data_IF_011870748655
#
_entry.id   IF_011870748655
#
_cell.length_a   1.000
_cell.length_b   1.000
_cell.length_c   1.000
_cell.angle_alpha   90.00
_cell.angle_beta   90.00
_cell.angle_gamma   90.00
#
_symmetry.space_group_name_H-M   'P 1'
#
loop_
_entity.id
_entity.type
_entity.pdbx_description
1 polymer ?
#
# COMPACT_ATOMS: atom_id res chain seq x y z
N UNK A 1 12.12 -19.76 19.92
CA UNK A 1 11.97 -18.18 19.12
C UNK A 1 10.83 -18.15 18.42
N UNK A 2 9.67 -17.60 18.38
CA UNK A 2 8.87 -17.65 17.28
C UNK A 2 8.74 -16.08 16.73
N UNK A 3 9.35 -15.92 15.58
CA UNK A 3 9.15 -14.70 14.94
C UNK A 3 8.16 -14.22 14.61
N UNK A 4 6.85 -12.80 14.90
CA UNK A 4 6.33 -12.61 14.45
C UNK A 4 6.34 -12.06 12.58
N UNK A 5 4.51 -12.33 11.78
CA UNK A 5 5.03 -12.63 10.97
C UNK A 5 4.13 -11.44 9.98
N UNK A 6 4.16 -10.96 8.98
CA UNK A 6 3.57 -10.00 8.44
C UNK A 6 3.63 -9.84 6.88
N UNK A 7 2.20 -9.92 6.28
CA UNK A 7 2.12 -9.01 5.05
C UNK A 7 2.01 -7.25 4.85
N UNK A 8 2.19 -6.71 3.84
CA UNK A 8 2.66 -5.73 2.98
C UNK A 8 1.67 -5.88 1.68
N UNK A 9 0.45 -5.04 1.52
CA UNK A 9 -0.26 -4.86 0.22
C UNK A 9 -0.17 -3.29 0.29
N UNK A 10 0.47 -3.02 -1.11
CA UNK A 10 0.52 -1.30 -1.26
C UNK A 10 0.20 -1.37 -2.37
N UNK A 11 -0.85 0.08 -2.75
CA UNK A 11 -1.26 0.85 -4.09
C UNK A 11 -1.76 0.10 -4.92
N UNK A 12 -2.78 -0.96 -4.48
CA UNK A 12 -3.97 -1.76 -4.97
C UNK A 12 -4.62 -1.08 -6.22
N UNK A 13 -4.96 0.28 -5.88
CA UNK A 13 -5.76 1.00 -6.71
C UNK A 13 -6.63 -0.07 -7.51
N UNK A 14 -7.63 -0.44 -6.50
CA UNK A 14 -9.40 -0.64 -7.09
C UNK A 14 -10.10 0.16 -8.05
N UNK A 15 -10.00 0.26 -8.27
CA UNK A 15 -10.68 -1.42 -9.17
C UNK A 15 -9.55 -1.35 -9.96
N UNK A 16 -8.98 -0.93 -10.27
CA UNK A 16 -7.56 -0.51 -11.64
C UNK A 16 -6.67 -1.55 -11.01
N UNK A 17 -6.81 -2.55 -10.09
CA UNK A 17 -5.76 -3.61 -10.10
C UNK A 17 -5.25 -4.81 -10.63
N UNK A 18 -4.83 -5.00 -10.86
CA UNK A 18 -3.82 -6.39 -11.39
C UNK A 18 -4.58 -8.01 -10.27
N UNK A 19 -5.67 -7.76 -11.16
CA UNK A 19 -6.64 -9.31 -10.08
C UNK A 19 -5.97 -10.50 -10.07
N UNK A 20 -5.42 -11.16 -11.29
CA UNK A 20 -5.05 -12.18 -11.14
C UNK A 20 -3.63 -11.89 -10.21
N UNK A 21 -2.92 -11.10 -9.89
CA UNK A 21 -1.79 -10.91 -8.81
C UNK A 21 -2.37 -10.83 -7.86
N UNK A 22 -3.52 -9.93 -7.49
CA UNK A 22 -4.25 -10.18 -6.02
C UNK A 22 -4.48 -11.60 -5.57
N UNK A 23 -5.51 -12.18 -6.39
CA UNK A 23 -5.73 -14.01 -6.45
C UNK A 23 -4.41 -14.82 -6.00
N UNK A 24 -3.66 -14.25 -6.47
CA UNK A 24 -2.19 -15.28 -6.06
C UNK A 24 -1.47 -15.00 -4.41
N UNK A 25 -1.71 -13.49 -4.86
CA UNK A 25 -1.51 -13.44 -3.32
C UNK A 25 -2.38 -13.70 -2.05
N UNK A 26 -3.22 -13.66 -1.98
CA UNK A 26 -4.12 -14.07 -1.35
C UNK A 26 -4.38 -15.90 -1.54
N UNK A 27 -3.95 -16.26 -2.43
CA UNK A 27 -3.74 -17.89 -2.08
C UNK A 27 -2.40 -17.92 -0.95
N UNK A 28 -1.33 -17.15 -1.67
CA UNK A 28 -0.46 -16.96 -0.39
C UNK A 28 -0.60 -16.82 1.06
N UNK A 29 -1.32 -16.01 1.00
CA UNK A 29 -1.73 -15.62 2.59
C UNK A 29 -2.97 -16.73 3.10
N UNK A 30 -3.35 -16.83 2.32
CA UNK A 30 -4.22 -18.34 2.96
C UNK A 30 -3.16 -19.59 3.61
N UNK A 31 -2.29 -19.73 2.94
CA UNK A 31 -1.34 -20.68 3.27
C UNK A 31 -0.48 -21.15 4.29
N UNK A 32 -0.93 -19.78 5.17
CA UNK A 32 -0.05 -19.54 5.99
C UNK A 32 -1.02 -18.70 7.46
N UNK A 33 -0.52 -18.63 8.87
CA UNK A 33 -0.92 -17.75 9.51
C UNK A 33 0.30 -16.46 9.91
N UNK A 34 -0.70 -15.29 10.08
CA UNK A 34 -0.07 -13.93 9.61
C UNK A 34 -0.21 -13.05 10.84
N UNK A 35 0.31 -12.54 12.15
CA UNK A 35 0.39 -11.43 13.19
C UNK A 35 -0.03 -10.35 12.39
N UNK A 36 0.16 -9.99 11.27
CA UNK A 36 0.14 -8.59 10.76
C UNK A 36 -0.61 -8.58 9.07
N UNK A 37 -1.60 -7.88 8.85
CA UNK A 37 -1.66 -7.65 7.40
C UNK A 37 -1.88 -5.89 7.29
N UNK A 38 -0.82 -5.03 6.38
CA UNK A 38 -0.68 -3.75 6.06
C UNK A 38 -0.98 -3.58 5.11
N UNK A 39 -2.54 -2.68 4.89
CA UNK A 39 -2.26 -2.34 3.87
C UNK A 39 -2.05 -0.79 3.80
N UNK A 40 -0.57 -0.31 3.00
CA UNK A 40 0.04 0.43 3.08
C UNK A 40 -0.51 1.74 1.90
N UNK A 41 -2.17 2.14 1.74
CA UNK A 41 -2.19 2.99 1.09
C UNK A 41 -2.53 2.70 -0.34
N UNK A 42 -3.38 3.73 -0.70
CA UNK A 42 -3.71 3.62 -1.98
C UNK A 42 -4.50 2.48 -2.59
N UNK A 43 -5.18 1.89 -1.89
CA UNK A 43 -5.76 0.73 -1.93
C UNK A 43 -6.76 0.94 -2.96
N UNK A 44 -7.81 2.39 -2.66
CA UNK A 44 -8.35 2.44 -3.63
C UNK A 44 -8.04 3.54 -4.79
N UNK A 45 -8.47 3.33 -6.10
CA UNK A 45 -7.43 4.29 -6.80
C UNK A 45 -8.72 5.96 -6.67
N UNK A 46 -9.88 5.67 -6.22
CA UNK A 46 -10.83 6.48 -5.75
C UNK A 46 -11.04 7.70 -7.51
N UNK A 47 -11.13 7.06 -8.78
CA UNK A 47 -10.89 7.37 -9.58
C UNK A 47 -12.59 8.37 -10.47
N UNK A 48 -13.47 8.11 -9.42
CA UNK A 48 -14.85 8.76 -9.56
C UNK A 48 -14.72 10.11 -8.92
N UNK A 49 -13.75 10.33 -8.35
CA UNK A 49 -13.44 11.95 -7.64
C UNK A 49 -12.01 12.56 -8.12
N UNK A 50 -11.26 11.69 -9.22
CA UNK A 50 -9.87 12.57 -9.05
C UNK A 50 -9.88 13.93 -9.31
N UNK A 51 -9.22 14.34 -8.37
CA UNK A 51 -8.43 15.71 -8.63
C UNK A 51 -7.72 16.14 -9.83
N UNK A 52 -6.92 14.82 -10.77
CA UNK A 52 -6.40 15.30 -11.97
C UNK A 52 -7.05 15.28 -12.53
N UNK A 53 -8.29 14.46 -12.95
CA UNK A 53 -8.99 14.93 -13.98
C UNK A 53 -9.97 15.89 -13.83
N UNK A 54 -10.69 16.11 -12.37
CA UNK A 54 -11.37 17.47 -12.05
C UNK A 54 -10.93 18.87 -12.57
N UNK A 55 -9.48 18.95 -12.33
CA UNK A 55 -8.47 20.02 -12.72
C UNK A 55 -7.96 20.17 -14.21
N UNK A 56 -7.85 19.11 -14.92
CA UNK A 56 -7.73 19.01 -16.04
C UNK A 56 -8.56 19.03 -17.13
N UNK A 57 -9.86 19.19 -16.74
CA UNK A 57 -11.32 19.04 -16.94
C UNK A 57 -11.91 17.73 -18.06
N UNK A 58 -10.54 16.98 -17.35
CA UNK A 58 -11.32 15.72 -18.57
C UNK A 58 -12.46 14.77 -18.01
N UNK A 59 -13.74 15.61 -17.47
CA UNK A 59 -14.87 15.05 -16.78
C UNK A 59 -15.26 13.70 -17.77
N UNK A 60 -15.26 13.34 -18.96
CA UNK A 60 -15.19 12.33 -20.24
C UNK A 60 -14.35 11.14 -18.99
N UNK A 61 -13.44 11.21 -18.40
CA UNK A 61 -12.47 10.06 -17.94
C UNK A 61 -13.38 9.52 -16.40
N UNK A 62 -14.62 10.13 -16.20
CA UNK A 62 -15.02 10.13 -14.57
C UNK A 62 -16.52 9.29 -15.43
N UNK A 63 -17.02 9.47 -16.69
CA UNK A 63 -18.26 9.09 -17.19
C UNK A 63 -18.38 7.16 -16.71
N UNK A 64 -19.39 7.13 -16.19
CA UNK A 64 -20.26 5.93 -14.91
C UNK A 64 -19.31 5.05 -14.12
N UNK A 65 -17.98 5.86 -13.62
CA UNK A 65 -17.04 5.74 -12.66
C UNK A 65 -18.47 6.01 -11.09
N UNK A 66 -18.27 5.17 -10.42
CA UNK A 66 -18.99 5.65 -9.15
C UNK A 66 -18.39 4.93 -7.95
N UNK A 67 -18.47 5.96 -7.12
CA UNK A 67 -17.41 5.91 -5.78
C UNK A 67 -17.97 4.44 -4.55
N UNK A 68 -19.55 4.68 -4.96
CA UNK A 68 -20.29 3.96 -3.84
C UNK A 68 -20.19 2.67 -4.34
N UNK A 69 -19.96 2.53 -5.71
CA UNK A 69 -19.72 1.11 -6.59
C UNK A 69 -18.58 0.68 -5.71
N UNK A 70 -17.57 1.29 -6.36
CA UNK A 70 -16.26 0.94 -5.95
C UNK A 70 -16.06 0.54 -4.11
N UNK A 71 -16.60 1.25 -3.57
CA UNK A 71 -16.98 0.85 -1.80
C UNK A 71 -17.25 -0.59 -1.77
N UNK A 72 -18.67 -0.94 -2.36
CA UNK A 72 -19.06 -1.74 -2.16
C UNK A 72 -18.61 -3.50 -2.85
N UNK A 73 -17.51 -2.51 -3.82
CA UNK A 73 -16.79 -3.84 -4.42
C UNK A 73 -15.42 -4.01 -3.92
N UNK A 74 -14.98 -2.80 -3.39
CA UNK A 74 -13.66 -3.35 -2.28
C UNK A 74 -13.96 -3.86 -0.89
N UNK A 75 -15.12 -3.56 -0.07
CA UNK A 75 -15.19 -3.60 1.05
C UNK A 75 -15.39 -5.34 0.78
N UNK A 76 -15.34 -6.41 -0.43
CA UNK A 76 -15.66 -7.28 -0.59
C UNK A 76 -14.51 -8.26 -0.24
N UNK A 77 -13.34 -7.24 -0.71
CA UNK A 77 -12.19 -7.52 -0.56
C UNK A 77 -11.66 -7.52 0.86
N UNK A 78 -11.59 -6.40 1.62
CA UNK A 78 -11.81 -6.40 3.05
C UNK A 78 -12.05 -7.77 3.77
N UNK A 79 -13.58 -7.73 3.50
CA UNK A 79 -13.88 -8.77 4.20
C UNK A 79 -13.66 -10.58 4.01
N UNK A 80 -13.00 -10.71 2.73
CA UNK A 80 -12.16 -11.86 2.06
C UNK A 80 -11.29 -11.96 2.53
N UNK A 81 -9.96 -10.80 2.88
CA UNK A 81 -8.90 -10.93 3.64
C UNK A 81 -8.56 -10.76 5.22
N UNK A 82 -9.58 -10.30 6.00
CA UNK A 82 -10.23 -10.54 7.34
C UNK A 82 -10.24 -11.89 7.46
N UNK A 83 -11.39 -12.79 6.32
CA UNK A 83 -11.28 -13.84 6.65
C UNK A 83 -10.49 -14.97 6.49
N UNK A 84 -9.63 -14.55 5.96
CA UNK A 84 -8.23 -15.07 5.41
C UNK A 84 -7.40 -15.31 6.26
N UNK A 85 -6.57 -14.36 6.47
CA UNK A 85 -5.41 -14.03 7.85
C UNK A 85 -6.28 -14.40 9.29
N UNK A 86 -7.35 -14.19 9.62
CA UNK A 86 -8.20 -14.52 10.62
C UNK A 86 -8.61 -13.81 11.73
N UNK A 87 -9.42 -13.97 12.82
CA UNK A 87 -9.24 -13.16 13.54
C UNK A 87 -8.04 -12.21 14.72
N UNK A 88 -7.26 -13.37 14.82
CA UNK A 88 -5.77 -13.16 15.63
C UNK A 88 -4.47 -11.93 15.02
N UNK A 89 -5.20 -11.72 13.23
CA UNK A 89 -4.27 -11.24 12.67
C UNK A 89 -4.61 -9.57 13.00
N UNK A 90 -3.79 -8.72 13.23
CA UNK A 90 -4.14 -7.19 13.26
C UNK A 90 -3.67 -6.87 12.14
N UNK A 91 -5.16 -5.78 11.66
CA UNK A 91 -5.14 -5.52 10.62
C UNK A 91 -4.83 -3.92 10.95
N UNK A 92 -3.55 -3.25 9.44
CA UNK A 92 -3.98 -2.21 9.34
C UNK A 92 -3.79 -1.74 8.11
N UNK A 93 -4.88 -0.09 8.19
CA UNK A 93 -5.05 0.64 7.03
C UNK A 93 -4.47 1.70 6.84
N UNK A 94 -3.67 2.65 6.26
CA UNK A 94 -3.01 3.66 5.77
C UNK A 94 -3.87 3.91 4.83
N UNK A 95 -4.31 5.66 5.21
CA UNK A 95 -5.00 6.35 3.98
C UNK A 95 -3.85 6.83 3.14
N UNK A 96 -3.87 6.54 1.88
CA UNK A 96 -2.79 7.30 0.77
C UNK A 96 -3.28 8.48 0.31
N UNK A 97 -2.55 8.87 -0.72
CA UNK A 97 -3.13 10.24 -1.24
C UNK A 97 -4.09 10.17 -1.90
N UNK A 98 -4.67 9.10 -2.74
CA UNK A 98 -6.19 9.33 -3.12
C UNK A 98 -6.91 8.92 -2.27
N UNK A 99 -6.91 8.51 -1.14
CA UNK A 99 -8.31 8.56 -0.05
C UNK A 99 -8.11 9.55 0.32
N UNK A 100 -7.18 10.24 0.33
CA UNK A 100 -7.10 11.96 0.95
C UNK A 100 -8.18 12.40 0.08
N UNK A 101 -8.31 12.14 -1.33
CA UNK A 101 -8.97 13.09 -2.31
C UNK A 101 -10.69 13.12 -2.16
N UNK A 102 -11.07 12.25 -1.14
CA UNK A 102 -11.79 12.39 -0.39
C UNK A 102 -12.59 13.57 0.26
N UNK A 103 -11.30 14.06 1.00
CA UNK A 103 -11.26 15.06 2.24
C UNK A 103 -10.95 15.93 1.39
N UNK A 104 -10.00 16.77 -0.06
CA UNK A 104 -10.10 17.34 -0.49
C UNK A 104 -11.13 18.20 -1.35
N UNK A 105 -11.68 16.66 -1.83
CA UNK A 105 -13.36 17.64 -2.52
C UNK A 105 -14.66 17.87 -1.01
N UNK A 106 -14.69 17.37 0.01
CA UNK A 106 -15.24 18.31 1.08
C UNK A 106 -14.67 19.20 1.73
N UNK A 107 -13.10 19.87 0.83
CA UNK A 107 -13.07 20.95 1.49
C UNK A 107 -13.67 22.06 0.65
N UNK A 108 -14.07 21.78 -0.44
CA UNK A 108 -14.55 22.44 -1.65
C UNK A 108 -16.21 22.44 -1.36
N UNK A 109 -16.63 21.15 -1.02
CA UNK A 109 -17.87 20.75 -1.11
C UNK A 109 -18.25 20.30 0.50
N UNK A 110 -18.40 21.43 1.38
CA UNK A 110 -18.51 20.77 2.47
C UNK A 110 -19.60 19.51 2.84
N UNK A 111 -20.90 19.90 1.68
CA UNK A 111 -21.68 19.05 2.27
C UNK A 111 -21.81 17.99 2.24
N UNK A 112 -20.84 17.42 1.34
CA UNK A 112 -20.42 15.83 1.35
C UNK A 112 -19.76 15.15 2.09
N UNK A 113 -19.57 15.88 3.58
CA UNK A 113 -19.13 15.33 4.75
C UNK A 113 -20.05 14.34 5.20
N UNK A 114 -19.44 13.03 5.29
CA UNK A 114 -19.69 12.02 6.32
C UNK A 114 -20.24 11.09 5.07
N UNK A 115 -20.19 11.31 3.95
CA UNK A 115 -21.07 10.79 2.64
C UNK A 115 -20.07 10.05 1.73
N UNK A 116 -18.35 10.67 1.70
CA UNK A 116 -17.71 10.04 0.61
C UNK A 116 -16.36 9.83 1.29
N UNK A 117 -15.89 10.03 2.33
CA UNK A 117 -14.72 9.65 3.43
C UNK A 117 -15.08 7.93 3.35
N UNK A 118 -13.18 7.31 2.98
CA UNK A 118 -13.56 5.65 3.04
C UNK A 118 -13.90 5.12 4.61
N UNK A 119 -13.48 6.19 5.24
CA UNK A 119 -13.95 5.61 7.42
C UNK A 119 -15.55 5.38 7.16
N UNK A 120 -16.14 6.35 6.27
CA UNK A 120 -17.73 6.08 6.53
C UNK A 120 -18.14 5.08 5.71
N UNK A 121 -17.68 4.73 4.66
CA UNK A 121 -18.10 3.64 3.72
C UNK A 121 -17.60 2.41 3.86
N UNK A 122 -16.34 2.15 4.55
CA UNK A 122 -15.74 0.84 4.48
C UNK A 122 -16.13 0.11 6.13
N UNK A 123 -16.19 -1.01 5.89
CA UNK A 123 -16.04 -1.57 7.44
C UNK A 123 -15.44 -1.57 8.50
N UNK A 124 -14.44 -1.11 8.80
CA UNK A 124 -13.10 -1.00 9.51
C UNK A 124 -13.52 -1.15 10.77
N UNK A 125 -14.66 -0.88 11.25
CA UNK A 125 -14.57 -0.74 13.28
C UNK A 125 -14.80 -2.42 13.10
N UNK A 126 -16.21 -2.95 12.02
CA UNK A 126 -16.05 -4.12 12.01
C UNK A 126 -15.71 -4.97 12.15
N UNK A 127 -14.51 -5.04 11.13
CA UNK A 127 -13.50 -5.88 10.99
C UNK A 127 -12.59 -5.66 11.80
N UNK A 128 -12.25 -4.84 12.35
CA UNK A 128 -11.68 -4.18 14.01
C UNK A 128 -10.39 -3.97 12.94
N UNK A 129 -10.30 -3.18 11.41
CA UNK A 129 -9.09 -2.14 10.88
C UNK A 129 -9.06 -1.27 11.73
N UNK A 130 -7.80 -0.91 11.82
CA UNK A 130 -7.03 -0.11 12.83
C UNK A 130 -6.43 1.13 11.62
N UNK A 131 -7.26 2.15 11.32
CA UNK A 131 -6.62 3.15 10.14
C UNK A 131 -5.50 3.77 10.59
N UNK A 132 -4.40 4.66 10.14
CA UNK A 132 -3.61 5.19 10.20
C UNK A 132 -3.90 6.49 9.27
N UNK A 133 -3.67 7.83 9.52
CA UNK A 133 -4.52 8.79 8.86
C UNK A 133 -3.27 9.53 7.50
N UNK A 134 -3.73 10.04 6.58
CA UNK A 134 -2.86 10.22 5.60
C UNK A 134 -1.62 11.31 6.22
N UNK A 135 -0.26 10.42 5.71
CA UNK A 135 0.82 11.11 6.59
C UNK A 135 1.61 10.66 7.53
N UNK A 136 0.22 9.37 8.39
CA UNK A 136 0.31 8.46 9.56
C UNK A 136 2.07 7.53 9.58
N UNK A 137 2.38 7.34 10.54
CA UNK A 137 3.54 6.87 10.93
C UNK A 137 3.31 6.13 11.86
N UNK A 138 3.21 4.82 11.56
CA UNK A 138 3.56 3.19 12.19
C UNK A 138 4.81 2.69 12.49
N UNK A 139 4.62 1.67 14.03
CA UNK A 139 6.18 0.94 13.81
C UNK A 139 5.51 0.32 14.38
N UNK A 140 6.02 -1.33 13.32
CA UNK A 140 6.19 -2.73 14.66
C UNK A 140 7.78 -3.34 15.16
N UNK A 141 8.03 -3.53 15.99
CA UNK A 141 9.58 -3.53 16.46
C UNK A 141 10.48 -2.34 15.53
N UNK A 142 11.47 -2.96 15.14
CA UNK A 142 12.54 -1.60 14.54
C UNK A 142 12.18 -1.18 13.07
N UNK A 143 10.74 -1.93 12.84
CA UNK A 143 10.35 -1.46 11.08
C UNK A 143 9.38 -0.29 11.28
N UNK A 144 9.22 1.03 10.27
CA UNK A 144 8.40 2.17 10.37
C UNK A 144 7.60 1.71 9.28
N UNK A 145 6.36 2.04 9.02
CA UNK A 145 5.42 2.02 7.45
C UNK A 145 4.79 3.43 7.86
N UNK A 146 5.12 3.95 6.26
CA UNK A 146 4.11 5.07 6.05
C UNK A 146 3.58 4.60 4.51
N UNK A 147 2.53 5.24 4.09
CA UNK A 147 2.33 5.71 2.61
C UNK A 147 3.59 5.69 1.75
N UNK A 148 4.11 7.17 1.68
CA UNK A 148 5.34 7.14 1.20
C UNK A 148 4.84 8.66 -0.30
N UNK A 149 3.92 9.00 0.42
CA UNK A 149 3.42 10.60 -0.45
C UNK A 149 4.25 11.61 -0.07
N UNK A 150 5.56 11.23 -0.15
CA UNK A 150 6.21 12.78 0.67
C UNK A 150 6.62 13.50 -0.90
N UNK A 151 6.87 14.56 -0.29
CA UNK A 151 7.04 15.51 -1.29
C UNK A 151 8.04 15.61 -2.69
N UNK A 152 7.48 16.17 -3.72
CA UNK A 152 7.99 16.00 -5.10
C UNK A 152 9.23 16.89 -4.86
N UNK A 153 10.19 16.41 -4.94
CA UNK A 153 11.79 16.76 -5.40
C UNK A 153 12.65 16.46 -6.35
N UNK A 154 13.63 16.61 -6.98
CA UNK A 154 14.34 16.30 -8.20
C UNK A 154 14.57 14.61 -7.59
N UNK A 155 14.51 14.25 -6.51
CA UNK A 155 15.05 13.13 -6.21
C UNK A 155 13.59 12.05 -5.95
N UNK A 156 12.22 12.41 -6.35
CA UNK A 156 11.42 11.44 -6.00
C UNK A 156 10.84 10.67 -6.94
N UNK A 157 11.73 10.97 -8.09
CA UNK A 157 11.10 9.66 -8.99
C UNK A 157 12.34 8.74 -9.27
N UNK A 158 13.80 9.15 -9.23
CA UNK A 158 14.81 8.56 -9.61
C UNK A 158 15.81 7.99 -8.20
N UNK A 159 15.73 8.27 -7.34
CA UNK A 159 16.35 7.65 -5.84
C UNK A 159 14.90 7.82 -4.96
N UNK A 160 14.15 7.96 -4.68
CA UNK A 160 13.29 7.98 -3.30
C UNK A 160 13.13 7.25 -2.60
N UNK A 161 14.07 5.88 -2.48
CA UNK A 161 14.64 5.15 -1.62
C UNK A 161 15.59 6.09 -0.48
N UNK A 162 16.58 6.64 -0.95
CA UNK A 162 17.46 7.26 -0.42
C UNK A 162 17.16 8.62 0.12
N UNK A 163 16.15 9.45 -0.68
CA UNK A 163 15.19 10.51 -0.04
C UNK A 163 14.76 9.90 1.20
N UNK A 164 14.00 8.99 0.92
CA UNK A 164 13.11 8.56 2.83
C UNK A 164 14.07 8.53 3.75
N UNK A 165 15.71 7.22 3.55
CA UNK A 165 16.03 7.19 4.68
C UNK A 165 16.67 8.66 5.37
N UNK A 166 17.19 9.52 4.05
CA UNK A 166 18.01 11.11 4.62
C UNK A 166 16.64 11.45 5.24
N UNK A 167 15.46 11.44 4.96
CA UNK A 167 14.14 12.39 5.48
C UNK A 167 14.38 11.83 7.17
N UNK A 168 13.93 10.69 7.33
CA UNK A 168 12.93 9.84 8.41
C UNK A 168 14.33 9.51 9.13
N UNK A 169 15.30 9.07 8.48
CA UNK A 169 16.82 8.41 9.25
C UNK A 169 15.97 7.20 10.32
N UNK A 170 15.01 6.44 9.33
CA UNK A 170 14.49 5.06 10.34
C UNK A 170 14.70 3.74 8.76
N UNK A 171 14.75 2.75 9.56
CA UNK A 171 13.87 1.66 9.00
C UNK A 171 12.57 1.83 8.25
N UNK A 172 12.45 1.73 7.36
CA UNK A 172 10.85 2.64 6.63
C UNK A 172 10.18 1.58 5.73
N UNK A 173 9.35 0.88 5.60
CA UNK A 173 8.85 0.14 4.53
C UNK A 173 7.29 1.16 4.04
N UNK A 174 7.73 1.46 2.64
CA UNK A 174 6.83 2.60 2.01
C UNK A 174 6.45 2.13 0.40
N UNK A 175 5.09 2.89 0.46
CA UNK A 175 4.63 2.78 -1.06
C UNK A 175 4.22 3.70 -2.21
N UNK A 176 3.46 4.37 -2.92
CA UNK A 176 3.12 5.14 -3.81
C UNK A 176 4.17 5.28 -4.61
N UNK A 177 5.00 4.66 -5.05
CA UNK A 177 5.89 5.36 -6.22
C UNK A 177 5.81 4.30 -6.82
N UNK A 178 5.08 2.77 -6.46
CA UNK A 178 5.08 1.75 -7.56
C UNK A 178 6.49 1.19 -8.06
N UNK A 179 7.53 1.39 -7.35
CA UNK A 179 8.46 0.95 -7.98
C UNK A 179 9.22 -0.09 -6.93
N UNK A 180 10.40 -0.73 -8.03
CA UNK A 180 11.27 -1.58 -6.07
C UNK A 180 12.66 -1.00 -6.38
N UNK A 181 12.82 0.04 -4.76
CA UNK A 181 14.52 0.29 -4.32
C UNK A 181 14.36 0.08 -3.21
N UNK A 182 15.41 0.32 -2.97
CA UNK A 182 15.91 -0.08 -1.51
C UNK A 182 17.07 0.55 -1.26
N UNK A 183 17.45 1.05 0.03
CA UNK A 183 18.64 2.35 0.18
C UNK A 183 18.89 2.00 1.53
N UNK A 184 20.05 1.90 1.83
CA UNK A 184 20.63 1.53 2.94
C UNK A 184 21.65 2.75 3.57
N UNK A 185 21.67 3.37 4.58
CA UNK A 185 22.30 4.07 4.76
C UNK A 185 23.01 3.57 6.44
N UNK A 186 24.37 3.41 6.24
CA UNK A 186 25.15 3.75 7.76
C UNK A 186 25.70 4.26 7.96
N UNK A 187 25.91 4.69 9.34
CA UNK A 187 26.65 5.67 10.01
C UNK A 187 28.32 5.22 9.42
N UNK A 188 29.55 5.46 9.35
CA UNK A 188 30.37 5.79 9.53
C UNK A 188 31.17 5.19 10.45
N UNK A 189 30.67 5.52 12.17
CA UNK A 189 30.88 5.09 13.02
C UNK A 189 29.86 4.89 13.89
N UNK A 190 30.07 3.36 14.02
CA UNK A 190 28.41 2.24 15.06
C UNK A 190 27.82 1.92 13.55
N UNK A 191 28.05 0.39 13.75
CA UNK A 191 27.01 -0.58 13.05
C UNK A 191 26.02 -0.75 13.43
N UNK A 192 25.21 0.00 14.87
CA UNK A 192 24.22 -0.10 15.61
C UNK A 192 23.00 1.17 14.53
N UNK A 193 23.83 1.86 14.08
CA UNK A 193 23.04 2.91 13.02
C UNK A 193 22.68 2.73 11.68
N UNK A 194 22.11 1.46 11.42
CA UNK A 194 21.60 1.05 9.85
C UNK A 194 20.83 1.27 9.90
N UNK A 195 20.39 2.27 8.75
CA UNK A 195 18.86 2.70 8.26
C UNK A 195 18.65 2.04 6.74
N UNK A 196 17.40 1.44 6.48
CA UNK A 196 17.11 1.29 5.56
C UNK A 196 15.60 1.76 4.77
N UNK A 197 15.26 2.42 3.90
CA UNK A 197 13.91 2.24 3.33
C UNK A 197 14.10 1.65 2.34
N UNK A 198 12.38 0.48 2.41
CA UNK A 198 12.16 -0.28 1.33
C UNK A 198 10.98 0.24 0.55
N UNK A 199 11.29 0.50 -0.65
CA UNK A 199 9.78 0.81 -1.80
C UNK A 199 9.29 -0.74 -1.91
N UNK A 200 7.75 -1.02 -1.55
CA UNK A 200 7.30 -1.94 -1.94
C UNK A 200 6.12 -1.95 -3.03
N UNK A 201 6.60 -2.69 -4.09
CA UNK A 201 6.18 -2.94 -5.00
C UNK A 201 4.56 -3.10 -5.38
N UNK A 202 3.51 -1.88 -6.19
CA UNK A 202 2.35 -2.26 -5.94
C UNK A 202 1.66 -3.61 -6.49
N UNK A 203 0.51 -3.65 -5.92
CA UNK A 203 -0.76 -4.34 -6.72
C UNK A 203 -1.42 -4.19 -7.68
N UNK A 204 -1.11 -2.80 -8.40
CA UNK A 204 -1.98 -1.61 -9.61
C UNK A 204 -1.65 -2.93 -10.60
N UNK A 205 -2.50 -2.28 -11.34
CA UNK A 205 -2.18 -2.47 -13.49
C UNK A 205 -1.33 -1.77 -13.63
N UNK A 206 -0.10 -2.68 -13.95
CA UNK A 206 1.07 -1.75 -14.53
C UNK A 206 1.01 -0.89 -15.90
N UNK A 207 0.00 -1.00 -16.60
CA UNK A 207 -0.57 -0.37 -17.90
C UNK A 207 -2.03 0.58 -17.66
N UNK A 208 -2.14 0.78 -16.50
CA UNK A 208 -3.71 1.38 -16.52
C UNK A 208 -3.94 2.64 -17.67
N UNK A 209 -5.41 2.33 -18.24
CA UNK A 209 -5.99 3.46 -19.29
C UNK A 209 -5.64 4.70 -19.05
N UNK A 210 -6.00 5.02 -18.27
CA UNK A 210 -5.33 6.63 -17.97
C UNK A 210 -4.13 6.88 -18.92
N UNK A 211 -2.98 6.22 -18.54
CA UNK A 211 -1.85 6.03 -19.26
C UNK A 211 -1.71 6.05 -20.57
N UNK A 212 -2.99 5.90 -21.55
CA UNK A 212 -2.64 5.79 -22.87
C UNK A 212 -1.97 4.57 -22.76
N UNK A 213 -1.32 3.82 -22.57
CA UNK A 213 -0.39 2.20 -23.05
C UNK A 213 1.35 3.40 -22.91
N UNK A 214 1.53 4.19 -22.36
CA UNK A 214 2.55 4.81 -21.83
C UNK A 214 3.40 3.85 -21.10
N UNK A 215 4.45 3.27 -21.38
CA UNK A 215 5.51 1.98 -20.08
C UNK A 215 5.52 3.04 -19.25
N UNK A 216 5.62 2.31 -18.28
CA UNK A 216 5.61 2.62 -16.67
C UNK A 216 6.42 1.82 -16.15
N UNK A 217 7.56 2.60 -14.96
CA UNK A 217 8.42 1.88 -14.09
C UNK A 217 7.69 1.00 -12.99
N UNK A 218 6.80 0.78 -13.64
CA UNK A 218 5.58 0.26 -11.94
C UNK A 218 6.10 -1.21 -12.02
N UNK A 219 6.68 -1.59 -11.00
CA UNK A 219 6.70 -3.14 -10.34
C UNK A 219 5.50 -3.82 -9.68
N UNK A 220 5.23 -4.91 -10.34
CA UNK A 220 4.00 -5.75 -9.31
C UNK A 220 4.39 -6.47 -8.52
N UNK A 221 3.80 -6.44 -7.38
CA UNK A 221 4.57 -7.69 -5.85
C UNK A 221 4.04 -6.89 -4.57
N UNK A 222 4.45 -7.00 -3.30
CA UNK A 222 3.97 -6.83 -2.19
C UNK A 222 5.01 -7.56 -1.20
N UNK A 223 5.18 -6.97 0.10
CA UNK A 223 6.02 -7.21 0.79
C UNK A 223 5.84 -8.28 1.97
N UNK A 224 7.00 -9.00 2.59
CA UNK A 224 6.53 -10.01 3.73
C UNK A 224 7.59 -9.21 5.13
N UNK A 225 7.44 -9.30 5.94
CA UNK A 225 8.17 -9.13 6.66
C UNK A 225 7.94 -10.41 8.10
N UNK A 226 9.47 -9.98 8.81
CA UNK A 226 9.28 -10.90 9.92
C UNK A 226 10.43 -10.31 11.21
N UNK A 227 9.66 -9.97 12.58
CA UNK A 227 9.74 -9.51 13.67
C UNK A 227 10.40 -10.46 14.47
N UNK A 228 11.32 -10.25 15.27
CA UNK A 228 12.13 -11.46 16.40
C UNK A 228 11.40 -10.06 17.88
N UNK A 229 11.91 -10.91 18.96
CA UNK A 229 11.20 -10.24 20.14
C UNK A 229 12.02 -8.90 20.67
N UNK A 230 13.56 -8.94 19.89
CA UNK A 230 14.10 -7.73 20.69
C UNK A 230 14.01 -6.33 19.35
N UNK A 231 12.82 -6.52 18.79
CA UNK A 231 12.34 -5.86 17.23
C UNK A 231 13.20 -5.72 16.12
N UNK A 232 14.58 -6.25 16.19
CA UNK A 232 14.93 -6.88 14.81
C UNK A 232 14.30 -7.19 13.71
N UNK A 233 14.32 -7.40 12.49
CA UNK A 233 13.54 -7.78 11.13
C UNK A 233 14.16 -8.28 10.20
N UNK A 234 13.33 -9.08 9.45
CA UNK A 234 13.90 -9.18 7.88
C UNK A 234 12.53 -8.60 7.42
N UNK A 235 12.77 -8.30 6.10
CA UNK A 235 11.86 -7.89 5.05
C UNK A 235 12.22 -8.11 3.42
N UNK A 236 11.10 -9.00 2.86
CA UNK A 236 11.25 -9.50 1.92
C UNK A 236 10.15 -8.38 0.69
N UNK A 237 10.74 -8.25 -0.05
CA UNK A 237 9.59 -7.62 -1.16
C UNK A 237 9.81 -8.76 -2.54
N UNK A 238 8.81 -9.21 -2.57
CA UNK A 238 7.78 -10.65 -3.13
C UNK A 238 7.78 -9.74 -5.00
N UNK A 239 8.64 -10.07 -5.80
CA UNK A 239 8.26 -9.10 -7.15
C UNK A 239 7.49 -10.77 -8.01
N UNK A 240 6.95 -9.57 -8.92
CA UNK A 240 5.56 -10.63 -9.42
C UNK A 240 6.18 -10.79 -11.03
N UNK A 241 6.51 -11.72 -11.76
CA UNK A 241 6.94 -11.26 -12.88
C UNK A 241 5.94 -12.65 -13.75
N UNK A 242 4.81 -11.56 -14.54
CA UNK A 242 3.25 -12.06 -15.42
C UNK A 242 2.71 -12.80 -14.46
N UNK A 243 2.27 -11.86 -13.37
CA UNK A 243 1.75 -12.43 -12.21
C UNK A 243 2.20 -13.56 -11.46
N UNK A 244 3.30 -14.10 -11.18
CA UNK A 244 3.83 -15.48 -10.83
C UNK A 244 4.77 -14.60 -9.84
N UNK A 245 4.41 -15.57 -8.42
CA UNK A 245 5.76 -14.88 -7.84
C UNK A 245 6.55 -16.21 -6.93
N UNK A 246 7.71 -16.18 -6.59
CA UNK A 246 8.49 -17.00 -5.64
C UNK A 246 8.35 -16.43 -3.84
N UNK A 247 7.37 -17.41 -3.37
CA UNK A 247 7.68 -16.68 -2.08
C UNK A 247 8.97 -16.70 -1.64
N UNK A 248 8.77 -15.98 -0.05
CA UNK A 248 10.27 -16.26 0.68
C UNK A 248 10.48 -17.51 1.12
N UNK A 249 9.40 -18.50 1.94
CA UNK A 249 9.38 -19.89 1.47
C UNK A 249 9.65 -20.50 0.59
N UNK A 250 10.22 -20.45 -1.10
CA UNK A 250 10.51 -21.04 -2.08
C UNK A 250 8.93 -21.70 -2.31
N UNK A 251 8.34 -21.61 -2.20
CA UNK A 251 6.85 -21.92 -3.24
C UNK A 251 6.72 -20.90 -3.98
N UNK A 252 6.31 -21.10 -5.76
CA UNK A 252 5.27 -20.79 -6.60
C UNK A 252 4.08 -20.21 -6.70
N UNK A 253 3.69 -19.11 -6.65
CA UNK A 253 2.55 -18.65 -7.05
C UNK A 253 2.09 -18.42 -8.65
N UNK A 254 0.94 -19.15 -9.27
CA UNK A 254 0.43 -19.02 -10.65
C UNK A 254 -0.82 -19.09 -11.00
#
# INVERSE_FOLDING_TARGET
MQSQSGIILADLQFPNHNAVLLNNAERYMAARRWDFLIYLGDMLDMDSISHHAMESGEYKALEGKRLKKDYEAFEKILRRHSKIVGKDCQIYYFMGNHEEWANRLIDHMPTLEGFIEPENNLPFEELKIKVIPPRGIMKIGKLHFIHGDIDKGSYSSTHHAKKVVDLYNRNIAYGDKHTDQTFTKVAPVGLDDIHTAYSIPCLANTRPAWNRDKPTAWINGFGVFYIRDDGSFNLYKVIAVKNSFISPDGYIYQ
#
